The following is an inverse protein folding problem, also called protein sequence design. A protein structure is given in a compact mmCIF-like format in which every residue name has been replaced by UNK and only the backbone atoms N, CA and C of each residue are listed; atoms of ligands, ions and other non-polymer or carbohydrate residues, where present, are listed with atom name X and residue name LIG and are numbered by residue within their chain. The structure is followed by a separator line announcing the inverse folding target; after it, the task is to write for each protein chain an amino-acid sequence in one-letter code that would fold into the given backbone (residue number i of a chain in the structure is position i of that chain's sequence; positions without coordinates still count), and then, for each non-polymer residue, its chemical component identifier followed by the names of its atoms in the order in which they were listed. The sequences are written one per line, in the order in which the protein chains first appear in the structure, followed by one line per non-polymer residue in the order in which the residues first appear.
data_IF_211036845562
#
_entry.id   IF_211036845562
#
_cell.length_a   1.000
_cell.length_b   1.000
_cell.length_c   1.000
_cell.angle_alpha   90.00
_cell.angle_beta   90.00
_cell.angle_gamma   90.00
#
_symmetry.space_group_name_H-M   'P 1'
#
loop_
_entity.id
_entity.type
_entity.pdbx_description
1 polymer ?
#
# COMPACT_ATOMS: atom_id res chain seq x y z
N UNK A 1 -1.68 -23.58 -1.50
CA UNK A 1 -0.51 -22.67 -1.63
C UNK A 1 0.56 -23.14 -2.41
N UNK A 2 0.85 -24.38 -2.77
CA UNK A 2 1.87 -25.04 -3.59
C UNK A 2 1.61 -24.14 -4.90
N UNK A 3 0.49 -24.07 -5.48
CA UNK A 3 -0.04 -23.88 -6.94
C UNK A 3 0.41 -22.56 -6.75
N UNK A 4 0.25 -21.79 -5.62
CA UNK A 4 0.52 -19.74 -5.88
C UNK A 4 1.75 -19.74 -5.84
N UNK A 5 2.77 -20.14 -5.21
CA UNK A 5 4.02 -20.49 -4.85
C UNK A 5 4.60 -20.54 -6.53
N UNK A 6 4.52 -21.76 -7.08
CA UNK A 6 4.45 -21.78 -8.17
C UNK A 6 4.61 -21.07 -9.25
N UNK A 7 3.44 -20.43 -9.40
CA UNK A 7 2.94 -19.46 -10.47
C UNK A 7 3.45 -18.10 -9.89
N UNK A 8 3.55 -18.15 -8.81
CA UNK A 8 4.38 -16.76 -8.13
C UNK A 8 6.30 -16.44 -9.00
N UNK A 9 6.65 -18.14 -8.53
CA UNK A 9 7.96 -18.01 -9.06
C UNK A 9 8.05 -17.95 -11.17
N UNK A 10 7.06 -18.67 -11.07
CA UNK A 10 6.93 -18.93 -13.15
C UNK A 10 7.26 -17.34 -13.11
N UNK A 11 6.22 -16.35 -12.88
CA UNK A 11 5.92 -15.07 -12.79
C UNK A 11 7.34 -14.39 -12.81
N UNK A 12 8.22 -14.55 -10.90
CA UNK A 12 9.53 -13.92 -10.70
C UNK A 12 10.83 -14.36 -11.46
N UNK A 13 10.82 -15.42 -12.28
CA UNK A 13 11.50 -16.14 -13.55
C UNK A 13 11.51 -15.38 -14.79
N UNK A 14 10.25 -15.00 -15.23
CA UNK A 14 9.85 -13.95 -16.95
C UNK A 14 10.74 -13.10 -16.27
N UNK A 15 10.56 -12.28 -14.95
CA UNK A 15 10.41 -10.70 -14.33
C UNK A 15 12.42 -11.15 -14.97
N UNK A 16 12.94 -11.55 -14.16
CA UNK A 16 14.33 -11.79 -14.10
C UNK A 16 15.00 -11.82 -15.51
N UNK A 17 14.11 -12.83 -16.21
CA UNK A 17 14.61 -13.02 -17.51
C UNK A 17 14.92 -11.44 -18.47
N UNK A 18 13.47 -10.76 -18.21
CA UNK A 18 13.57 -9.22 -18.83
C UNK A 18 14.23 -8.14 -18.56
N UNK A 19 14.84 -8.34 -17.36
CA UNK A 19 15.76 -7.44 -16.73
C UNK A 19 16.72 -6.78 -17.68
N UNK A 20 17.64 -8.41 -18.58
CA UNK A 20 18.81 -7.46 -19.04
C UNK A 20 18.16 -6.44 -20.15
N UNK A 21 17.38 -7.04 -20.48
CA UNK A 21 16.82 -6.57 -21.76
C UNK A 21 16.57 -5.31 -21.84
N UNK A 22 15.89 -4.70 -20.48
CA UNK A 22 15.08 -3.59 -19.80
C UNK A 22 16.14 -2.89 -19.79
N UNK A 23 17.13 -3.08 -18.99
CA UNK A 23 18.73 -2.45 -18.72
C UNK A 23 19.38 -1.65 -20.38
N UNK A 24 19.06 -2.30 -21.15
CA UNK A 24 19.43 -1.62 -22.55
C UNK A 24 18.82 -0.58 -23.53
N UNK A 25 17.46 -0.45 -22.79
CA UNK A 25 16.27 0.24 -23.29
C UNK A 25 16.47 1.99 -22.47
N UNK A 26 15.88 3.16 -22.99
CA UNK A 26 16.03 4.10 -22.84
C UNK A 26 14.95 4.02 -21.69
N UNK A 27 15.39 4.08 -20.18
CA UNK A 27 15.05 4.44 -18.72
C UNK A 27 13.48 5.76 -19.04
N UNK A 28 13.90 6.88 -19.81
CA UNK A 28 13.14 8.16 -19.84
C UNK A 28 11.97 7.83 -20.06
N UNK A 29 11.80 6.54 -21.51
CA UNK A 29 10.57 6.32 -21.60
C UNK A 29 9.06 5.61 -20.95
N UNK A 30 7.98 6.05 -20.56
CA UNK A 30 6.85 6.01 -19.84
C UNK A 30 6.80 4.18 -19.93
N UNK A 31 6.55 3.51 -20.70
CA UNK A 31 6.51 2.49 -21.27
C UNK A 31 7.63 1.50 -20.63
N UNK A 32 8.99 2.08 -20.66
CA UNK A 32 10.16 0.97 -19.99
C UNK A 32 9.92 1.50 -18.14
N UNK A 33 9.81 2.63 -17.95
CA UNK A 33 9.77 2.80 -16.47
C UNK A 33 8.98 1.86 -15.85
N UNK A 34 7.40 1.92 -16.69
CA UNK A 34 6.41 1.03 -16.20
C UNK A 34 6.68 -0.82 -16.34
N UNK A 35 7.67 -1.28 -16.85
CA UNK A 35 7.97 -2.25 -16.76
C UNK A 35 9.24 -2.41 -16.44
N UNK A 36 10.26 -1.17 -15.65
CA UNK A 36 10.75 -1.46 -14.67
C UNK A 36 10.27 -1.79 -13.18
N UNK A 37 9.35 -0.96 -12.89
CA UNK A 37 8.23 -0.50 -11.50
C UNK A 37 7.93 -1.95 -11.75
N UNK A 38 7.17 -2.76 -13.12
CA UNK A 38 6.44 -3.82 -12.68
C UNK A 38 7.47 -5.28 -12.41
N UNK A 39 8.54 -5.29 -12.64
CA UNK A 39 9.41 -6.38 -12.43
C UNK A 39 9.88 -6.13 -11.09
N UNK A 40 10.18 -5.09 -10.62
CA UNK A 40 10.39 -5.07 -8.90
C UNK A 40 9.55 -5.24 -8.23
N UNK A 41 7.98 -5.03 -8.46
CA UNK A 41 7.01 -5.47 -7.97
C UNK A 41 7.01 -6.70 -8.06
N UNK A 42 6.95 -7.20 -8.97
CA UNK A 42 7.40 -8.84 -8.95
C UNK A 42 7.93 -9.77 -8.44
N UNK A 43 9.32 -9.08 -8.40
CA UNK A 43 10.55 -9.58 -7.16
C UNK A 43 10.46 -9.18 -5.87
N UNK A 44 9.43 -8.22 -5.62
CA UNK A 44 9.05 -8.14 -3.94
C UNK A 44 8.25 -8.57 -3.79
N UNK A 45 6.86 -9.21 -4.69
CA UNK A 45 5.85 -9.71 -4.48
C UNK A 45 6.22 -11.11 -4.10
N UNK A 46 6.74 -11.50 -4.65
CA UNK A 46 7.52 -13.26 -4.31
C UNK A 46 8.53 -13.11 -3.21
N UNK A 47 9.50 -12.05 -2.98
CA UNK A 47 10.36 -12.20 -1.48
C UNK A 47 9.45 -12.00 -0.49
N UNK A 48 8.38 -11.10 -0.47
CA UNK A 48 7.32 -11.02 0.91
C UNK A 48 6.69 -12.75 1.07
N UNK A 49 5.98 -13.11 -0.06
CA UNK A 49 5.49 -14.47 -0.13
C UNK A 49 6.29 -15.37 0.92
N UNK A 50 7.82 -15.44 0.24
CA UNK A 50 8.68 -16.82 0.52
C UNK A 50 9.22 -16.32 2.25
N UNK A 51 8.91 -15.25 2.72
CA UNK A 51 9.40 -14.47 4.25
C UNK A 51 8.20 -13.86 4.67
N UNK A 52 7.04 -14.37 4.76
CA UNK A 52 5.72 -14.23 5.44
C UNK A 52 6.06 -14.35 7.18
N UNK A 53 6.85 -15.62 7.12
CA UNK A 53 6.78 -16.29 8.89
C UNK A 53 7.76 -15.60 9.47
N UNK A 54 9.05 -14.30 8.62
CA UNK A 54 9.99 -13.80 9.11
C UNK A 54 9.59 -12.34 9.69
N UNK A 55 9.06 -12.52 11.18
CA UNK A 55 8.38 -10.93 11.44
C UNK A 55 9.32 -9.98 11.24
N UNK A 56 9.02 -8.79 11.20
CA UNK A 56 9.87 -7.43 10.64
C UNK A 56 10.41 -7.02 12.50
N UNK A 57 11.49 -6.36 11.94
CA UNK A 57 12.22 -5.62 13.36
C UNK A 57 10.86 -4.66 13.90
N UNK A 58 10.88 -4.10 15.03
CA UNK A 58 10.29 -2.91 15.65
C UNK A 58 10.97 -2.39 16.67
N UNK A 59 10.55 -0.92 16.36
CA UNK A 59 11.15 0.38 17.50
C UNK A 59 10.16 0.79 17.80
N UNK A 60 10.58 1.39 19.01
CA UNK A 60 9.23 2.52 19.69
C UNK A 60 9.49 4.41 18.96
N UNK A 61 8.34 4.43 18.44
CA UNK A 61 8.46 5.42 18.26
C UNK A 61 6.82 5.98 17.94
N UNK A 62 6.94 7.95 18.67
CA UNK A 62 6.02 8.84 18.41
C UNK A 62 4.77 8.43 17.37
N UNK A 63 3.53 7.94 17.63
CA UNK A 63 2.70 7.89 16.49
C UNK A 63 2.46 9.08 15.99
N UNK A 64 2.04 10.08 16.56
CA UNK A 64 1.43 11.32 16.10
C UNK A 64 2.51 11.83 15.30
N UNK A 65 3.76 12.15 15.50
CA UNK A 65 4.82 12.88 14.81
C UNK A 65 5.39 11.61 13.56
N UNK A 66 4.87 10.37 13.87
CA UNK A 66 5.36 9.57 12.73
C UNK A 66 4.25 9.24 11.20
N UNK A 67 2.89 9.71 12.07
CA UNK A 67 1.58 9.90 11.15
C UNK A 67 1.38 11.02 10.65
N UNK A 68 1.91 12.33 11.20
CA UNK A 68 2.03 13.77 10.72
C UNK A 68 3.28 13.59 9.45
N UNK A 69 4.20 13.19 9.97
CA UNK A 69 5.47 12.94 8.83
C UNK A 69 4.82 12.00 7.59
N UNK A 70 4.00 11.40 7.64
CA UNK A 70 4.23 10.56 6.41
C UNK A 70 3.20 11.62 5.78
N UNK A 71 1.84 12.20 5.85
CA UNK A 71 1.26 12.86 5.66
C UNK A 71 1.88 14.39 4.88
N UNK A 72 2.71 14.61 5.34
CA UNK A 72 3.59 16.29 5.10
C UNK A 72 3.99 15.24 3.60
N UNK A 73 4.49 14.05 3.59
CA UNK A 73 5.18 13.78 2.40
C UNK A 73 4.18 13.65 1.05
N UNK A 74 2.66 13.63 1.63
CA UNK A 74 1.77 13.74 0.04
C UNK A 74 0.62 15.22 -0.27
N UNK A 75 1.47 16.76 0.42
CA UNK A 75 1.01 17.76 0.37
C UNK A 75 1.38 18.10 -0.64
N UNK A 76 1.92 17.78 -1.59
CA UNK A 76 2.58 18.19 -2.82
C UNK A 76 1.59 17.41 -4.34
N UNK A 77 0.79 15.90 -3.73
CA UNK A 77 0.74 15.30 -4.80
C UNK A 77 -1.72 15.60 -4.68
N UNK A 78 -1.36 16.19 -4.01
CA UNK A 78 -3.16 16.57 -4.14
C UNK A 78 -3.70 17.53 -4.75
N UNK A 79 -4.75 17.51 -5.29
CA UNK A 79 -5.56 18.80 -5.78
C UNK A 79 -5.85 19.56 -5.09
N UNK A 80 -6.39 20.51 -5.64
CA UNK A 80 -6.42 21.87 -4.91
C UNK A 80 -7.42 21.79 -4.21
N UNK A 81 -7.66 22.57 -2.63
CA UNK A 81 -8.19 22.97 -1.57
C UNK A 81 -8.32 21.53 -1.13
N UNK A 82 -7.32 20.31 -1.43
CA UNK A 82 -7.59 18.50 -0.31
C UNK A 82 -7.32 19.49 0.67
N UNK A 83 -8.06 18.91 1.72
CA UNK A 83 -7.92 19.00 3.37
C UNK A 83 -7.54 17.46 3.96
N UNK A 84 -6.17 17.92 4.64
CA UNK A 84 -5.44 17.03 4.99
C UNK A 84 -5.74 16.59 6.44
N UNK A 85 -5.81 15.86 7.13
CA UNK A 85 -5.79 15.70 8.88
C UNK A 85 -5.57 14.16 9.22
N UNK A 86 -5.17 14.52 10.49
CA UNK A 86 -3.91 13.51 11.02
C UNK A 86 -4.30 13.42 11.81
N UNK A 87 -5.52 12.43 12.93
CA UNK A 87 -5.58 12.46 14.62
C UNK A 87 -4.62 10.86 14.52
N UNK A 88 -3.67 10.97 15.51
CA UNK A 88 -2.87 10.38 16.11
C UNK A 88 -2.80 11.16 17.53
N UNK A 89 -2.89 10.29 18.44
CA UNK A 89 -1.86 10.37 19.59
C UNK A 89 -0.66 10.87 19.78
N UNK A 90 -0.66 11.36 21.11
CA UNK A 90 1.24 11.33 21.57
C UNK A 90 1.02 10.14 22.24
N UNK A 91 1.74 8.91 21.42
CA UNK A 91 2.01 7.98 22.03
C UNK A 91 3.06 6.94 21.64
N UNK A 92 4.31 6.41 22.18
CA UNK A 92 4.64 5.39 21.80
C UNK A 92 4.38 4.05 21.49
N UNK A 93 4.33 3.75 20.00
CA UNK A 93 4.33 2.30 20.19
C UNK A 93 5.28 1.63 19.10
N UNK A 94 5.11 0.51 19.24
CA UNK A 94 6.58 -0.43 18.40
C UNK A 94 5.77 -0.70 17.50
N UNK A 95 6.53 -0.57 16.33
CA UNK A 95 6.20 -0.53 14.94
C UNK A 95 7.56 -0.96 14.35
N UNK A 96 7.45 -1.57 12.87
CA UNK A 96 8.72 -1.48 11.81
C UNK A 96 8.53 0.33 10.76
N UNK A 97 8.97 1.05 11.50
CA UNK A 97 8.65 2.61 10.57
C UNK A 97 8.92 2.65 9.29
N UNK A 98 9.88 1.67 8.82
CA UNK A 98 10.24 1.64 7.31
C UNK A 98 9.00 1.30 6.48
N UNK A 99 8.56 0.16 6.73
CA UNK A 99 7.58 -0.93 5.99
C UNK A 99 6.11 -0.40 6.46
N UNK A 100 5.77 -0.20 8.04
CA UNK A 100 4.93 1.02 7.73
C UNK A 100 4.64 2.20 7.50
N UNK A 101 5.14 2.90 6.88
CA UNK A 101 5.67 3.85 6.43
C UNK A 101 5.15 3.58 4.94
N UNK A 102 5.82 2.66 4.32
CA UNK A 102 5.84 2.59 2.92
C UNK A 102 3.63 1.90 2.65
N UNK A 103 3.62 1.48 3.70
CA UNK A 103 1.81 0.96 3.01
C UNK A 103 1.06 2.14 3.66
N UNK A 104 1.00 2.92 4.71
CA UNK A 104 0.54 4.44 4.81
C UNK A 104 0.60 5.21 3.80
N UNK A 105 1.74 5.29 3.15
CA UNK A 105 2.52 5.92 2.18
C UNK A 105 1.30 5.74 1.11
N UNK A 106 1.76 4.49 0.26
CA UNK A 106 1.30 3.92 -0.84
C UNK A 106 -0.98 4.27 -0.54
N UNK A 107 -0.96 4.07 0.34
CA UNK A 107 -2.68 4.04 0.53
C UNK A 107 -2.61 5.54 0.62
N UNK A 108 -1.65 6.81 1.09
CA UNK A 108 -2.59 7.96 1.19
C UNK A 108 -2.13 8.65 -0.23
N UNK A 109 -0.98 7.90 -0.87
CA UNK A 109 -0.72 8.20 -2.82
C UNK A 109 -2.19 7.70 -2.91
N UNK A 110 -2.51 6.71 -3.08
CA UNK A 110 -4.12 6.09 -3.61
C UNK A 110 -5.00 7.15 -3.28
N UNK A 111 -5.05 7.72 -2.24
CA UNK A 111 -6.40 8.87 -1.56
C UNK A 111 -6.02 9.94 -2.39
N UNK A 112 -4.86 10.54 -2.66
CA UNK A 112 -4.30 11.59 -3.06
C UNK A 112 -5.00 11.85 -4.52
N UNK A 113 -4.49 10.83 -5.36
CA UNK A 113 -4.83 10.76 -6.66
C UNK A 113 -6.57 10.89 -6.82
N UNK A 114 -7.08 9.89 -6.15
CA UNK A 114 -8.63 9.98 -6.46
C UNK A 114 -9.82 10.73 -5.60
N UNK A 115 -9.31 12.02 -4.76
CA UNK A 115 -10.13 12.59 -4.42
C UNK A 115 -9.91 13.59 -4.89
N UNK A 116 -10.72 14.39 -5.51
CA UNK A 116 -11.20 15.76 -6.39
C UNK A 116 -10.77 17.14 -5.66
N UNK A 117 -10.81 17.78 -6.14
CA UNK A 117 -9.97 19.47 -5.82
C UNK A 117 -11.62 19.68 -4.54
N UNK A 118 -11.14 20.27 -3.31
CA UNK A 118 -12.23 20.52 -2.42
C UNK A 118 -12.26 19.48 -1.44
N UNK A 119 -11.61 18.51 -1.89
CA UNK A 119 -11.90 16.81 -0.98
C UNK A 119 -11.30 17.26 0.67
N UNK A 120 -11.55 15.67 1.35
CA UNK A 120 -10.66 15.39 2.11
C UNK A 120 -10.41 14.27 2.29
N UNK A 121 -9.29 13.87 3.28
CA UNK A 121 -8.25 13.14 3.19
C UNK A 121 -7.83 12.94 4.76
N UNK A 122 -8.33 11.72 5.61
CA UNK A 122 -7.91 11.54 7.13
C UNK A 122 -7.16 10.19 7.21
N UNK A 123 -6.27 10.82 8.23
CA UNK A 123 -5.40 9.51 8.74
C UNK A 123 -5.62 9.24 10.26
N UNK A 124 -6.17 8.41 10.84
CA UNK A 124 -6.60 8.04 12.13
C UNK A 124 -5.85 6.79 12.58
N UNK A 125 -5.35 6.89 14.03
CA UNK A 125 -4.76 6.02 14.59
C UNK A 125 -5.94 5.69 15.67
N UNK A 126 -6.20 4.67 16.27
CA UNK A 126 -7.34 3.74 17.27
C UNK A 126 -6.31 2.98 17.77
N UNK A 127 -6.04 3.07 18.96
CA UNK A 127 -6.11 1.64 19.90
C UNK A 127 -7.05 0.77 20.19
N UNK A 128 -7.51 -0.39 19.52
CA UNK A 128 -8.23 -1.33 19.77
C UNK A 128 -7.84 -2.47 21.83
N UNK A 129 -7.76 -2.15 22.27
CA UNK A 129 -7.15 -2.79 23.28
C UNK A 129 -6.09 -2.75 23.79
N UNK A 130 -5.02 -3.60 24.41
CA UNK A 130 -4.16 -3.61 24.79
C UNK A 130 -3.10 -4.00 23.52
N UNK A 131 -3.38 -5.13 22.50
CA UNK A 131 -2.36 -5.22 21.46
C UNK A 131 -2.58 -5.13 20.05
N UNK A 132 -3.57 -4.44 19.97
CA UNK A 132 -4.21 -4.01 18.63
C UNK A 132 -4.47 -2.30 18.54
N UNK A 133 -3.39 -1.99 17.12
CA UNK A 133 -3.73 -0.50 16.86
C UNK A 133 -4.28 -0.17 15.13
N UNK A 134 -5.21 0.35 14.92
CA UNK A 134 -5.73 0.61 13.80
C UNK A 134 -5.31 1.81 13.07
N UNK A 135 -4.67 2.15 12.33
CA UNK A 135 -4.34 3.17 11.10
C UNK A 135 -5.61 2.85 9.89
N UNK A 136 -6.42 3.97 9.96
CA UNK A 136 -7.32 3.99 8.92
C UNK A 136 -7.64 5.36 7.84
N UNK A 137 -7.65 4.90 6.97
CA UNK A 137 -7.36 5.83 5.78
C UNK A 137 -8.42 6.01 5.29
N UNK A 138 -9.10 7.44 5.44
CA UNK A 138 -10.48 7.56 4.92
C UNK A 138 -10.10 9.01 3.68
N UNK A 139 -11.04 8.63 2.39
CA UNK A 139 -11.04 10.13 1.45
C UNK A 139 -12.54 10.27 1.11
N UNK A 140 -12.49 11.24 0.00
CA UNK A 140 -14.12 11.80 -0.38
C UNK A 140 -13.57 11.37 -1.80
N UNK A 141 -13.21 10.44 -2.40
CA UNK A 141 -12.68 10.06 -3.78
C UNK A 141 -14.00 9.58 -3.59
N UNK A 142 -14.15 9.15 -5.80
CA UNK A 142 -14.76 8.21 -6.01
C UNK A 142 -15.22 6.80 -5.74
N UNK A 143 -14.51 6.04 -4.47
CA UNK A 143 -14.51 5.43 -3.95
C UNK A 143 -13.73 4.26 -4.79
N UNK A 144 -14.53 2.56 -4.36
CA UNK A 144 -14.05 1.29 -4.98
C UNK A 144 -15.69 0.63 -5.49
N UNK A 145 -15.70 0.51 -6.97
CA UNK A 145 -16.55 -0.24 -7.38
C UNK A 145 -16.81 -1.49 -6.41
N UNK A 146 -18.21 -1.88 -6.24
CA UNK A 146 -18.16 -3.42 -5.75
C UNK A 146 -17.99 -4.30 -6.16
N UNK A 147 -17.87 -4.58 -7.38
CA UNK A 147 -17.51 -5.58 -8.23
C UNK A 147 -16.00 -5.82 -7.83
N UNK A 148 -15.15 -4.69 -7.49
CA UNK A 148 -13.67 -4.56 -7.58
C UNK A 148 -13.59 -4.84 -6.18
N UNK A 149 -14.19 -4.55 -5.11
CA UNK A 149 -13.33 -4.87 -3.72
C UNK A 149 -13.08 -6.30 -3.54
N UNK A 150 -13.30 -7.02 -3.99
CA UNK A 150 -12.84 -8.77 -3.93
C UNK A 150 -11.45 -8.47 -3.93
N UNK A 151 -10.80 -7.96 -5.63
CA UNK A 151 -9.96 -8.24 -5.82
C UNK A 151 -8.76 -7.14 -6.02
N UNK A 152 -9.14 -5.99 -5.02
CA UNK A 152 -8.40 -5.19 -5.38
C UNK A 152 -7.00 -5.18 -4.18
N UNK A 153 -6.95 -6.30 -3.75
CA UNK A 153 -5.45 -7.03 -2.81
C UNK A 153 -5.34 -8.36 -3.34
N UNK A 154 -5.36 -8.66 -4.22
CA UNK A 154 -5.10 -10.16 -4.93
C UNK A 154 -4.08 -9.54 -6.18
N UNK A 155 -2.90 -10.45 -6.41
CA UNK A 155 -2.05 -9.94 -7.86
C UNK A 155 -3.13 -10.43 -9.29
N UNK A 156 -2.70 -9.77 -10.12
CA UNK A 156 -2.84 -10.27 -11.30
C UNK A 156 -4.13 -10.55 -11.74
N UNK A 157 -5.07 -9.71 -10.82
CA UNK A 157 -6.43 -10.13 -11.51
C UNK A 157 -7.23 -9.37 -12.75
N UNK A 158 -6.13 -8.41 -13.38
CA UNK A 158 -6.51 -7.81 -14.19
C UNK A 158 -5.86 -7.60 -15.30
N UNK A 159 -5.94 -7.85 -16.44
CA UNK A 159 -4.96 -7.06 -17.32
C UNK A 159 -4.95 -5.46 -17.70
N UNK A 160 -4.08 -4.80 -17.57
CA UNK A 160 -4.17 -3.60 -17.83
C UNK A 160 -2.40 -3.00 -18.55
N UNK A 161 -2.95 -1.79 -19.41
CA UNK A 161 -1.51 -0.87 -19.27
C UNK A 161 -0.79 -0.46 -18.39
N UNK A 162 0.75 -1.59 -17.94
CA UNK A 162 1.52 -1.20 -17.31
C UNK A 162 1.57 0.67 -17.46
N UNK A 163 1.44 1.59 -17.87
CA UNK A 163 1.61 2.91 -17.98
C UNK A 163 0.76 3.62 -16.65
N UNK A 164 -0.37 3.19 -16.37
CA UNK A 164 -1.32 3.32 -15.86
C UNK A 164 -1.82 2.52 -14.35
N UNK A 165 -0.20 1.87 -14.16
CA UNK A 165 -0.32 1.24 -13.07
C UNK A 165 -0.19 -0.56 -12.99
N UNK A 166 0.52 -0.92 -12.29
CA UNK A 166 0.96 -2.43 -12.25
C UNK A 166 -0.28 -3.57 -11.62
N UNK A 167 -1.33 -2.64 -10.90
CA UNK A 167 -2.21 -3.19 -10.00
C UNK A 167 -1.35 -3.99 -8.89
N UNK A 168 -0.46 -4.25 -8.83
CA UNK A 168 0.64 -4.68 -7.54
C UNK A 168 0.68 -4.35 -5.96
N UNK A 169 0.32 -2.75 -5.84
CA UNK A 169 0.22 -1.74 -5.00
C UNK A 169 0.24 -2.11 -3.51
N UNK A 170 -1.67 -2.59 -3.90
CA UNK A 170 -2.33 -2.61 -2.75
C UNK A 170 -2.13 -4.48 -2.63
N UNK A 171 -1.81 -5.36 -3.17
CA UNK A 171 -1.48 -6.34 -3.21
C UNK A 171 -0.13 -6.87 -2.21
N UNK A 172 1.08 -5.99 -2.22
CA UNK A 172 1.68 -6.19 -1.74
C UNK A 172 2.16 -5.02 0.00
N UNK A 173 1.31 -4.35 -0.48
CA UNK A 173 0.71 -3.99 1.30
C UNK A 173 -0.32 -4.63 1.84
N UNK A 174 -0.54 -5.59 1.20
CA UNK A 174 -1.76 -6.44 1.97
C UNK A 174 -0.67 -7.88 2.61
N UNK A 175 0.62 -8.15 2.08
CA UNK A 175 1.00 -8.62 2.23
C UNK A 175 2.34 -8.15 3.51
N UNK A 176 3.14 -7.12 3.25
CA UNK A 176 3.35 -5.75 4.27
C UNK A 176 2.69 -6.04 5.31
N UNK A 177 1.28 -6.11 5.58
CA UNK A 177 0.52 -6.14 6.41
C UNK A 177 0.59 -7.38 7.38
N UNK A 178 0.41 -8.27 6.95
CA UNK A 178 0.16 -9.66 6.69
C UNK A 178 1.74 -9.88 7.55
N UNK A 179 3.16 -9.84 7.20
CA UNK A 179 4.08 -9.90 7.85
C UNK A 179 4.49 -9.17 8.76
N UNK A 180 3.71 -8.02 9.32
CA UNK A 180 3.43 -7.19 10.54
C UNK A 180 2.63 -7.76 12.14
N UNK A 181 2.10 -9.07 11.47
CA UNK A 181 1.26 -9.75 12.01
C UNK A 181 -0.09 -9.10 12.06
N UNK A 182 -1.01 -8.47 11.55
CA UNK A 182 -2.10 -7.42 11.00
C UNK A 182 -2.33 -7.71 9.39
N UNK A 183 -3.50 -7.08 9.22
CA UNK A 183 -4.42 -7.43 8.17
C UNK A 183 -4.90 -5.96 7.24
N UNK A 184 -4.80 -5.58 6.45
CA UNK A 184 -5.20 -4.35 5.34
C UNK A 184 -6.58 -4.86 4.52
N UNK A 185 -7.73 -4.41 5.13
CA UNK A 185 -9.09 -4.11 4.65
C UNK A 185 -9.65 -2.95 4.35
N UNK A 186 -10.55 -3.34 3.25
CA UNK A 186 -11.64 -2.17 2.98
C UNK A 186 -13.07 -1.98 3.64
N UNK A 187 -13.37 -1.32 4.20
CA UNK A 187 -14.40 -1.12 5.00
C UNK A 187 -15.70 -0.57 3.89
N UNK A 188 -16.13 -1.84 3.64
CA UNK A 188 -17.49 -1.78 2.78
C UNK A 188 -18.69 -0.97 3.29
N UNK A 189 -18.39 0.10 4.55
CA UNK A 189 -20.00 0.43 5.30
C UNK A 189 -19.44 1.84 4.57
N UNK A 190 -18.25 1.87 4.93
CA UNK A 190 -17.83 3.85 4.07
C UNK A 190 -18.25 3.86 2.74
N UNK A 191 -19.08 4.57 2.20
CA UNK A 191 -20.19 4.99 1.64
C UNK A 191 -18.96 6.75 0.57
N UNK A 192 -18.82 7.42 1.24
CA UNK A 192 -18.36 8.87 1.00
C UNK A 192 -16.97 8.94 0.31
N UNK A 193 -16.91 7.43 -0.52
CA UNK A 193 -15.04 7.28 -0.98
C UNK A 193 -14.57 6.08 -0.64
N UNK A 194 -13.07 5.83 -0.23
CA UNK A 194 -12.28 5.11 0.16
C UNK A 194 -12.46 5.09 1.46
N UNK A 195 -12.24 3.99 2.17
CA UNK A 195 -11.75 3.61 3.51
C UNK A 195 -10.79 2.86 4.03
N UNK A 196 -9.49 2.64 3.61
CA UNK A 196 -9.00 1.14 3.98
C UNK A 196 -8.56 1.27 5.78
N UNK A 197 -8.31 0.33 6.35
CA UNK A 197 -8.28 -0.38 7.58
C UNK A 197 -6.67 -1.23 7.89
N UNK A 198 -6.06 -0.74 8.08
CA UNK A 198 -4.87 -1.40 8.61
C UNK A 198 -4.37 -1.37 9.94
N UNK A 199 -4.72 -2.98 10.38
CA UNK A 199 -4.94 -3.60 11.92
C UNK A 199 -3.72 -4.14 11.85
N UNK A 200 -2.91 -3.94 13.14
CA UNK A 200 -1.73 -4.40 13.63
C UNK A 200 -2.18 -5.39 14.83
N UNK A 201 -1.15 -6.06 15.07
CA UNK A 201 -1.00 -6.67 16.72
C UNK A 201 0.24 -6.94 16.96
N UNK A 202 0.40 -6.74 18.02
CA UNK A 202 1.45 -6.39 19.44
C UNK A 202 1.60 -8.03 19.77
#
# INVERSE_FOLDING_TARGET
NEHNELETKFIQNISAQMEPTLDTLDASLPGVKALHAFSNHIQELSELETTLSEPYEVQEKNISTFCEGIMDKIKGMTQEDVTLTVNAPKLNVKINPEQLERVLLHLLENAAEYTPAGGKIWLDFKKRGAHTHQFIISDTGCGIPEEQRENIFKPFTEVKDLTQGDGLGLPICSLIATKMNGSLTLDSSYNKGARFVLELHA
#
